data_IF_319741562809
#
_entry.id   IF_319741562809
#
_cell.length_a   1.000
_cell.length_b   1.000
_cell.length_c   1.000
_cell.angle_alpha   90.00
_cell.angle_beta   90.00
_cell.angle_gamma   90.00
#
_symmetry.space_group_name_H-M   'P 1'
#
loop_
_entity.id
_entity.type
_entity.pdbx_description
1 polymer ?
#
# COMPACT_ATOMS: atom_id res chain seq x y z
N UNK A 1 36.63 -9.47 36.08
CA UNK A 1 36.63 -7.78 36.73
C UNK A 1 35.59 -7.77 35.72
N UNK A 2 34.09 -7.46 36.74
CA UNK A 2 32.65 -7.06 36.20
C UNK A 2 32.61 -5.08 36.30
N UNK A 3 31.72 -4.76 35.11
CA UNK A 3 31.19 -3.44 34.89
C UNK A 3 29.63 -3.73 35.03
N UNK A 4 29.41 -3.15 36.04
CA UNK A 4 27.93 -2.62 36.93
C UNK A 4 27.01 -2.58 35.66
N UNK A 5 25.73 -3.02 35.35
CA UNK A 5 24.85 -2.41 34.33
C UNK A 5 24.30 -1.56 35.55
N UNK A 6 23.93 -0.13 35.85
CA UNK A 6 23.40 0.69 36.56
C UNK A 6 22.12 0.80 35.35
N UNK A 7 21.26 0.49 36.42
CA UNK A 7 19.77 0.62 35.80
C UNK A 7 19.47 2.23 36.43
N UNK A 8 19.48 3.77 35.37
CA UNK A 8 18.58 4.25 35.36
C UNK A 8 17.40 4.33 35.82
N UNK A 9 16.76 4.92 37.21
CA UNK A 9 15.53 4.53 37.04
C UNK A 9 15.44 6.12 36.60
N UNK A 10 13.99 6.33 35.80
CA UNK A 10 13.34 7.61 35.69
C UNK A 10 12.29 8.01 36.44
N UNK A 11 12.79 8.86 37.38
CA UNK A 11 11.74 9.52 38.17
C UNK A 11 12.08 11.43 37.61
N UNK A 12 10.90 11.88 37.70
CA UNK A 12 10.83 13.17 37.00
C UNK A 12 9.56 13.51 36.34
N UNK A 13 8.50 14.09 37.24
CA UNK A 13 7.47 14.29 36.16
C UNK A 13 8.02 15.57 35.74
N UNK A 14 8.52 15.65 34.66
CA UNK A 14 8.44 16.40 33.71
C UNK A 14 7.44 16.83 32.68
N UNK A 15 6.76 17.90 32.48
CA UNK A 15 5.46 17.75 31.35
C UNK A 15 6.42 17.84 30.04
N UNK A 16 5.85 16.08 29.28
CA UNK A 16 6.62 16.31 28.03
C UNK A 16 6.75 17.40 26.89
N UNK A 17 7.66 17.94 26.81
CA UNK A 17 7.88 18.90 25.64
C UNK A 17 7.56 18.47 24.51
N UNK A 18 7.05 19.63 24.31
CA UNK A 18 6.45 18.77 22.63
C UNK A 18 7.71 18.50 21.68
N UNK A 19 7.84 17.11 20.70
CA UNK A 19 9.38 16.82 19.74
C UNK A 19 8.99 18.66 19.07
N UNK A 20 10.54 18.41 19.07
CA UNK A 20 11.47 19.83 17.91
C UNK A 20 11.51 18.94 16.48
N UNK A 21 11.36 19.59 15.38
CA UNK A 21 11.73 19.10 14.29
C UNK A 21 13.08 19.94 13.57
N UNK A 22 13.32 20.67 14.50
CA UNK A 22 14.49 21.67 13.58
C UNK A 22 15.09 20.64 12.60
N UNK A 23 16.24 19.92 13.08
CA UNK A 23 17.02 19.30 12.17
C UNK A 23 16.69 18.44 10.93
N UNK A 24 15.07 18.24 11.58
CA UNK A 24 14.80 17.87 9.95
C UNK A 24 14.43 18.81 9.43
N UNK A 25 14.11 19.94 9.27
CA UNK A 25 13.68 21.12 8.69
C UNK A 25 14.85 21.89 8.11
N UNK A 26 16.12 21.48 8.96
CA UNK A 26 17.48 22.25 8.10
C UNK A 26 17.90 20.98 7.35
N UNK A 27 17.67 19.99 7.35
CA UNK A 27 18.34 19.07 6.78
C UNK A 27 17.55 18.79 5.50
N UNK A 28 16.00 19.48 5.56
CA UNK A 28 14.98 19.69 4.13
C UNK A 28 15.24 20.99 3.29
N UNK A 29 15.64 22.11 4.13
CA UNK A 29 16.27 23.13 3.46
C UNK A 29 17.71 22.82 2.48
N UNK A 30 18.47 22.30 3.50
CA UNK A 30 20.17 21.74 2.41
C UNK A 30 19.40 20.92 1.56
N UNK A 31 18.72 19.97 1.88
CA UNK A 31 18.37 18.73 0.68
C UNK A 31 17.99 19.22 -0.58
N UNK A 32 16.98 21.00 -0.60
CA UNK A 32 16.36 21.19 -1.52
C UNK A 32 17.47 22.04 -2.64
N UNK A 33 18.69 22.00 -1.98
CA UNK A 33 19.18 22.67 -3.02
C UNK A 33 19.84 21.20 -4.08
N UNK A 34 19.33 20.38 -3.80
CA UNK A 34 20.32 18.87 -4.11
C UNK A 34 18.81 18.07 -5.15
N UNK A 35 17.81 18.04 -4.46
CA UNK A 35 16.94 16.89 -4.19
C UNK A 35 15.40 18.27 -5.08
N UNK A 36 15.30 17.87 -5.90
CA UNK A 36 13.81 18.69 -6.58
C UNK A 36 12.65 19.00 -5.19
N UNK A 37 12.35 19.53 -4.45
CA UNK A 37 11.18 20.04 -3.32
C UNK A 37 11.98 19.05 -2.39
N UNK A 38 13.24 18.82 -2.16
CA UNK A 38 13.51 18.27 -0.88
C UNK A 38 13.42 16.93 -0.72
N UNK A 39 12.52 16.19 -1.18
CA UNK A 39 11.85 14.84 -1.50
C UNK A 39 11.97 13.90 -2.81
N UNK A 40 11.85 13.03 -2.43
CA UNK A 40 12.11 12.18 -3.81
C UNK A 40 10.64 11.59 -4.39
N UNK A 41 9.57 11.84 -3.58
CA UNK A 41 8.37 11.49 -3.57
C UNK A 41 7.47 12.61 -3.92
N UNK A 42 6.59 13.13 -4.16
CA UNK A 42 5.40 14.02 -4.26
C UNK A 42 4.43 13.46 -2.85
N UNK A 43 4.26 12.28 -2.62
CA UNK A 43 4.15 11.41 -1.40
C UNK A 43 4.86 11.72 -0.07
N UNK A 44 5.81 12.11 -0.19
CA UNK A 44 6.15 12.74 1.23
C UNK A 44 6.32 13.86 0.99
N UNK A 45 6.03 15.01 0.55
CA UNK A 45 5.92 15.97 0.49
C UNK A 45 4.63 16.67 1.68
N UNK A 46 3.73 16.16 1.77
CA UNK A 46 2.58 16.66 2.23
C UNK A 46 2.18 15.83 3.84
N UNK A 47 3.47 15.51 4.28
CA UNK A 47 3.27 15.01 5.56
C UNK A 47 3.41 16.27 6.94
N UNK A 48 2.18 15.70 7.56
CA UNK A 48 2.35 16.91 8.66
C UNK A 48 3.91 17.42 9.40
N UNK A 49 3.49 18.66 9.89
CA UNK A 49 4.41 19.43 10.43
C UNK A 49 5.52 19.68 9.29
N UNK A 50 6.07 18.78 8.82
CA UNK A 50 7.56 18.65 7.67
C UNK A 50 7.86 17.36 7.48
N UNK A 51 8.20 17.52 6.28
CA UNK A 51 8.93 15.80 5.73
C UNK A 51 9.61 15.65 6.57
N UNK A 52 9.86 14.27 7.84
CA UNK A 52 10.53 13.98 8.86
C UNK A 52 11.94 13.13 8.20
N UNK A 53 13.11 13.60 8.40
CA UNK A 53 14.35 12.78 8.46
C UNK A 53 14.39 12.13 9.33
N UNK A 54 14.33 10.35 8.91
CA UNK A 54 14.79 9.35 10.34
C UNK A 54 16.21 9.68 9.70
N UNK A 55 16.87 8.94 10.76
CA UNK A 55 18.09 8.18 11.24
C UNK A 55 18.01 7.04 11.44
N UNK A 56 17.06 6.43 12.73
CA UNK A 56 17.05 4.65 12.78
C UNK A 56 15.96 4.32 12.37
N UNK A 57 15.84 2.58 12.20
CA UNK A 57 14.50 2.33 12.08
C UNK A 57 14.79 0.84 12.39
N UNK A 58 13.33 0.62 13.85
CA UNK A 58 13.77 -0.67 14.63
C UNK A 58 12.19 -1.54 14.60
N UNK A 59 12.10 -2.73 13.95
CA UNK A 59 11.06 -3.01 15.00
C UNK A 59 9.72 -1.96 14.15
N UNK A 60 9.20 -1.71 15.38
CA UNK A 60 7.64 -0.97 14.88
C UNK A 60 7.99 0.76 15.16
N UNK A 61 9.61 0.86 15.23
CA UNK A 61 10.05 2.76 15.37
C UNK A 61 10.86 2.85 14.46
N UNK A 62 10.19 4.55 14.66
CA UNK A 62 11.32 5.37 13.67
C UNK A 62 11.89 6.46 14.87
N UNK A 63 13.51 6.59 14.27
CA UNK A 63 14.03 7.67 15.07
C UNK A 63 14.48 9.13 14.28
N UNK A 64 13.81 10.16 14.43
CA UNK A 64 14.28 11.11 13.36
C UNK A 64 15.45 11.42 13.89
N UNK A 65 15.98 12.66 12.92
CA UNK A 65 17.18 12.95 13.36
C UNK A 65 17.10 13.86 14.69
N UNK A 66 16.04 14.35 15.35
CA UNK A 66 16.39 15.41 16.06
C UNK A 66 16.32 14.30 17.44
N UNK A 67 16.17 13.40 17.16
CA UNK A 67 15.98 12.26 18.92
C UNK A 67 14.41 11.92 18.80
N UNK A 68 13.93 12.39 18.16
CA UNK A 68 11.97 11.80 18.72
C UNK A 68 12.33 10.61 18.48
N UNK A 69 11.51 9.78 18.84
CA UNK A 69 10.76 8.15 18.81
C UNK A 69 10.09 8.17 18.72
N UNK A 70 9.13 7.46 17.21
CA UNK A 70 7.42 7.30 17.18
C UNK A 70 7.63 6.15 16.75
N UNK A 71 6.16 5.43 16.68
CA UNK A 71 5.58 4.17 16.72
C UNK A 71 5.20 4.49 15.53
N UNK A 72 5.71 3.93 14.60
CA UNK A 72 5.03 3.96 12.68
C UNK A 72 4.11 3.23 12.81
N UNK A 73 2.93 3.69 12.26
CA UNK A 73 1.87 3.06 11.64
C UNK A 73 2.31 3.44 9.78
N UNK A 74 3.00 3.89 9.54
CA UNK A 74 2.72 4.48 7.89
C UNK A 74 3.49 3.29 7.62
N UNK A 75 5.13 2.23 8.08
CA UNK A 75 5.60 1.46 7.58
C UNK A 75 6.24 1.44 6.72
N UNK A 76 6.96 2.85 5.94
CA UNK A 76 7.20 3.23 4.13
C UNK A 76 6.13 3.05 3.62
N UNK A 77 4.61 3.11 3.82
CA UNK A 77 3.85 3.33 2.98
C UNK A 77 3.31 1.76 2.68
N UNK A 78 3.55 0.81 3.74
CA UNK A 78 2.80 -0.61 3.78
C UNK A 78 3.91 -1.64 3.21
N UNK A 79 5.08 -1.30 2.93
CA UNK A 79 6.05 -2.81 2.74
C UNK A 79 6.44 -3.18 4.26
N UNK A 80 6.78 -2.65 4.92
CA UNK A 80 7.37 -2.91 6.34
C UNK A 80 6.36 -4.12 6.81
N UNK A 81 5.82 -5.11 6.72
CA UNK A 81 4.54 -6.23 7.29
C UNK A 81 5.80 -6.55 8.20
N UNK A 82 7.13 -7.25 8.36
CA UNK A 82 7.57 -7.80 9.24
C UNK A 82 8.33 -6.67 10.66
N UNK A 83 8.02 -5.21 10.05
CA UNK A 83 8.45 -4.47 10.95
C UNK A 83 10.00 -3.87 10.24
N UNK A 84 10.41 -2.64 10.60
CA UNK A 84 12.08 -1.81 10.10
C UNK A 84 12.70 -2.97 10.38
N UNK A 85 13.50 -3.40 9.52
CA UNK A 85 14.96 -3.93 9.45
C UNK A 85 14.94 -5.28 10.39
N UNK A 86 13.68 -6.32 9.90
CA UNK A 86 13.36 -7.88 9.94
C UNK A 86 15.21 -8.38 9.95
N UNK A 87 15.90 -8.96 11.17
CA UNK A 87 17.01 -10.18 11.04
C UNK A 87 16.94 -11.00 9.93
N UNK A 88 16.13 -11.72 9.53
CA UNK A 88 15.75 -12.77 8.66
C UNK A 88 16.02 -12.04 7.58
N UNK A 89 15.33 -11.04 6.83
CA UNK A 89 15.81 -10.06 5.15
C UNK A 89 17.18 -9.62 5.97
N UNK A 90 17.77 -9.08 6.70
CA UNK A 90 18.88 -8.51 6.73
C UNK A 90 19.89 -9.30 6.69
N UNK A 91 19.56 -10.14 7.13
CA UNK A 91 21.18 -11.58 7.44
C UNK A 91 20.88 -12.39 5.60
N UNK A 92 19.99 -12.63 4.76
CA UNK A 92 19.92 -12.93 3.74
C UNK A 92 20.34 -11.84 2.94
N UNK A 93 20.36 -10.87 2.84
CA UNK A 93 20.84 -9.51 2.10
C UNK A 93 22.25 -9.62 2.40
N UNK A 94 22.86 -9.41 3.69
CA UNK A 94 24.18 -9.56 4.27
C UNK A 94 25.04 -10.92 3.52
N UNK A 95 24.09 -12.22 3.75
CA UNK A 95 24.78 -12.83 2.75
C UNK A 95 24.98 -12.87 1.22
N UNK A 96 23.82 -12.39 0.54
CA UNK A 96 23.77 -12.51 -0.48
C UNK A 96 25.18 -11.38 -0.74
N UNK A 97 25.22 -10.22 -0.24
CA UNK A 97 26.02 -9.26 -0.86
C UNK A 97 27.45 -9.29 -0.81
N UNK A 98 27.87 -10.91 0.03
CA UNK A 98 29.22 -11.44 -0.32
C UNK A 98 29.13 -12.32 -1.78
N UNK A 99 28.22 -12.90 -2.24
CA UNK A 99 28.22 -13.62 -3.22
C UNK A 99 28.53 -12.57 -4.88
N UNK A 100 26.64 -11.73 -5.10
CA UNK A 100 26.62 -10.94 -5.62
C UNK A 100 25.88 -10.00 -5.57
N UNK A 101 25.61 -8.66 -6.48
CA UNK A 101 24.70 -7.99 -6.45
C UNK A 101 23.63 -7.95 -7.89
N UNK A 102 24.62 -7.67 -8.79
CA UNK A 102 23.53 -8.48 -10.46
C UNK A 102 24.84 -8.81 -10.87
N UNK A 103 24.01 -9.71 -12.09
CA UNK A 103 24.88 -10.69 -12.60
C UNK A 103 24.43 -10.67 -14.46
N UNK A 104 23.59 -9.70 -14.35
CA UNK A 104 22.84 -9.98 -16.08
C UNK A 104 22.50 -11.22 -16.34
N UNK A 105 22.10 -12.23 -15.38
CA UNK A 105 21.61 -13.49 -15.68
C UNK A 105 20.71 -14.21 -14.80
N UNK A 106 20.58 -15.11 -14.63
CA UNK A 106 19.35 -15.87 -14.15
C UNK A 106 20.34 -16.00 -12.35
N UNK A 107 19.47 -16.49 -11.55
CA UNK A 107 20.47 -16.84 -10.12
C UNK A 107 19.44 -17.64 -9.37
N UNK A 108 19.89 -18.96 -8.57
CA UNK A 108 18.75 -19.74 -7.96
C UNK A 108 17.93 -18.76 -6.98
N UNK A 109 17.77 -17.86 -6.82
CA UNK A 109 17.58 -16.98 -5.78
C UNK A 109 15.83 -16.60 -6.69
N UNK A 110 16.04 -16.22 -7.98
CA UNK A 110 14.79 -15.94 -8.77
C UNK A 110 13.80 -16.85 -8.59
N UNK A 111 14.34 -17.88 -9.25
CA UNK A 111 13.37 -19.34 -8.87
C UNK A 111 13.15 -19.74 -7.71
N UNK A 112 13.91 -19.17 -6.42
CA UNK A 112 13.14 -19.72 -5.11
C UNK A 112 11.85 -18.43 -4.90
N UNK A 113 12.22 -17.05 -5.49
CA UNK A 113 11.38 -16.57 -5.02
C UNK A 113 9.59 -16.54 -5.61
N UNK A 114 10.35 -17.01 -6.81
CA UNK A 114 9.05 -17.11 -8.20
C UNK A 114 8.33 -17.94 -7.72
N UNK A 115 8.92 -19.87 -7.01
CA UNK A 115 8.29 -21.09 -6.40
C UNK A 115 7.54 -20.31 -5.38
N UNK A 116 8.34 -19.68 -4.31
CA UNK A 116 7.27 -18.76 -3.36
C UNK A 116 5.85 -17.71 -3.43
N UNK A 117 5.96 -17.67 -4.67
CA UNK A 117 4.72 -16.48 -5.36
C UNK A 117 3.86 -17.18 -5.73
N UNK A 118 4.11 -18.43 -6.35
CA UNK A 118 3.72 -19.30 -7.22
C UNK A 118 2.86 -20.59 -6.11
N UNK A 119 3.38 -20.85 -4.62
CA UNK A 119 2.68 -21.38 -3.61
C UNK A 119 1.78 -20.40 -3.01
N UNK A 120 1.91 -19.11 -3.18
CA UNK A 120 1.18 -18.35 -1.93
C UNK A 120 0.07 -17.78 -2.19
N UNK A 121 0.09 -16.89 -3.85
CA UNK A 121 -0.55 -16.79 -4.78
C UNK A 121 -1.56 -17.17 -5.59
N UNK A 122 -2.66 -17.19 -5.27
CA UNK A 122 -4.18 -18.21 -6.34
C UNK A 122 -3.55 -18.15 -7.71
N UNK A 123 -3.40 -16.73 -8.17
CA UNK A 123 -3.42 -16.41 -9.80
C UNK A 123 -2.24 -16.80 -10.36
N UNK A 124 -1.13 -16.98 -9.58
CA UNK A 124 0.30 -17.26 -9.57
C UNK A 124 0.89 -18.55 -10.69
N UNK A 125 0.38 -18.76 -12.05
CA UNK A 125 1.02 -19.71 -12.63
C UNK A 125 2.26 -19.68 -12.82
N UNK A 126 2.70 -18.18 -13.58
CA UNK A 126 3.93 -17.70 -13.94
C UNK A 126 4.16 -16.33 -13.27
N UNK A 127 5.45 -15.98 -12.91
CA UNK A 127 5.94 -14.94 -12.39
C UNK A 127 6.98 -14.23 -13.24
N UNK A 128 6.76 -12.75 -13.53
CA UNK A 128 7.53 -12.00 -13.77
C UNK A 128 8.26 -10.43 -12.92
N UNK A 129 9.31 -10.68 -12.51
CA UNK A 129 9.51 -9.72 -11.58
C UNK A 129 10.05 -8.43 -12.12
N UNK A 130 9.95 -7.06 -11.47
CA UNK A 130 10.41 -6.17 -12.25
C UNK A 130 10.89 -5.22 -10.76
N UNK A 131 10.67 -3.65 -10.83
CA UNK A 131 12.23 -3.26 -10.31
C UNK A 131 10.47 -2.17 -9.41
N UNK A 132 9.31 -2.23 -9.78
CA UNK A 132 8.27 -1.07 -9.31
C UNK A 132 6.47 -1.60 -9.64
N UNK A 133 5.95 -1.21 -8.86
CA UNK A 133 4.30 -1.77 -9.16
C UNK A 133 4.06 -1.23 -10.49
N UNK A 134 4.28 0.08 -10.41
CA UNK A 134 3.94 0.88 -11.54
C UNK A 134 4.56 0.32 -13.13
N UNK A 135 6.03 -0.48 -12.85
CA UNK A 135 6.22 -1.15 -14.56
C UNK A 135 5.44 -2.57 -14.30
N UNK A 136 5.14 -2.94 -13.16
CA UNK A 136 4.28 -4.54 -13.65
C UNK A 136 3.00 -4.02 -13.74
N UNK A 137 1.99 -2.69 -13.54
CA UNK A 137 0.91 -2.53 -13.78
C UNK A 137 0.97 -2.16 -15.33
N UNK A 138 2.27 -1.47 -15.86
CA UNK A 138 2.10 -1.27 -17.42
C UNK A 138 2.47 -2.59 -18.10
N UNK A 139 3.10 -3.42 -17.25
CA UNK A 139 3.47 -4.65 -18.57
C UNK A 139 1.97 -5.35 -18.22
N UNK A 140 0.84 -5.69 -16.90
CA UNK A 140 -0.42 -6.33 -17.25
C UNK A 140 -1.10 -5.63 -18.16
N UNK A 141 -1.05 -4.24 -18.48
CA UNK A 141 -1.87 -3.84 -19.33
C UNK A 141 -1.48 -4.23 -20.79
N UNK A 142 -0.02 -4.03 -20.76
CA UNK A 142 0.11 -4.30 -22.21
C UNK A 142 0.23 -6.09 -22.63
N UNK A 143 -0.03 -6.78 -21.91
CA UNK A 143 -0.58 -8.12 -21.75
C UNK A 143 -1.94 -8.36 -22.25
N UNK A 144 -2.75 -7.62 -20.95
CA UNK A 144 -4.03 -7.86 -21.51
C UNK A 144 -4.46 -7.29 -22.72
N UNK A 145 -3.97 -6.02 -23.50
CA UNK A 145 -4.47 -5.45 -24.92
C UNK A 145 -3.58 -6.63 -25.75
N UNK A 146 -2.35 -7.08 -25.56
CA UNK A 146 -2.06 -8.33 -26.64
C UNK A 146 -2.67 -9.27 -26.69
N UNK A 147 -2.80 -9.65 -25.40
CA UNK A 147 -4.33 -11.35 -25.31
C UNK A 147 -5.45 -10.94 -25.88
N UNK A 148 -6.40 -10.06 -25.84
CA UNK A 148 -7.72 -9.26 -26.36
C UNK A 148 -7.45 -8.97 -27.52
N UNK A 149 -6.50 -8.17 -28.27
CA UNK A 149 -6.70 -7.30 -29.13
C UNK A 149 -7.35 -5.94 -29.27
N UNK A 150 -7.81 -5.68 -27.65
CA UNK A 150 -9.04 -4.70 -27.42
C UNK A 150 -7.94 -3.69 -27.22
N UNK A 151 -7.88 -2.29 -26.71
CA UNK A 151 -7.26 -0.55 -26.16
C UNK A 151 -7.80 -0.82 -25.01
N UNK A 152 -9.15 -0.45 -24.95
CA UNK A 152 -10.01 0.26 -23.55
C UNK A 152 -9.31 -0.40 -22.27
N UNK A 153 -8.80 0.20 -21.46
CA UNK A 153 -8.86 -0.12 -19.89
C UNK A 153 -9.42 0.34 -19.25
N UNK A 154 -10.81 -0.47 -17.94
CA UNK A 154 -11.45 0.59 -17.51
C UNK A 154 -10.87 0.21 -16.13
N UNK A 155 -10.99 1.23 -15.25
CA UNK A 155 -10.15 1.44 -13.92
C UNK A 155 -11.22 2.10 -13.32
N UNK A 156 -10.81 2.49 -11.73
CA UNK A 156 -11.47 3.41 -11.00
C UNK A 156 -11.11 4.60 -10.20
N UNK A 157 -12.37 5.31 -9.94
CA UNK A 157 -11.91 6.79 -9.13
C UNK A 157 -11.35 6.00 -7.88
N UNK A 158 -10.23 7.12 -7.45
CA UNK A 158 -9.40 6.66 -6.32
C UNK A 158 -8.08 5.73 -6.29
N UNK A 159 -8.75 4.70 -7.01
CA UNK A 159 -7.35 4.17 -7.42
C UNK A 159 -6.55 4.40 -7.68
N UNK A 160 -4.73 4.17 -7.39
CA UNK A 160 -3.65 4.19 -7.97
C UNK A 160 -2.80 3.22 -8.40
N UNK A 161 -2.81 3.06 -9.59
CA UNK A 161 -1.66 1.98 -10.17
C UNK A 161 -0.60 2.41 -10.96
N UNK A 162 0.64 3.33 -9.97
CA UNK A 162 1.40 3.94 -10.76
C UNK A 162 1.27 5.05 -11.33
N UNK A 163 2.50 5.45 -11.79
CA UNK A 163 2.25 7.33 -12.16
C UNK A 163 2.83 7.16 -13.61
N UNK A 164 2.64 6.27 -14.41
CA UNK A 164 2.82 6.09 -15.73
C UNK A 164 1.45 6.94 -15.97
N UNK A 165 1.29 8.03 -17.23
CA UNK A 165 0.67 8.33 -17.97
C UNK A 165 -0.77 7.88 -18.27
N UNK A 166 -0.84 6.77 -19.07
CA UNK A 166 -1.63 5.77 -19.29
C UNK A 166 -2.64 5.32 -17.95
N UNK A 167 -2.17 5.61 -16.78
CA UNK A 167 -2.94 5.17 -15.86
C UNK A 167 -3.05 6.25 -14.92
N UNK A 168 -2.47 7.19 -14.48
CA UNK A 168 -2.41 8.14 -13.53
C UNK A 168 -3.79 8.84 -13.53
N UNK A 169 -5.21 8.52 -14.26
CA UNK A 169 -5.98 9.22 -14.63
C UNK A 169 -6.65 9.25 -13.22
N UNK A 170 -7.80 10.05 -12.57
CA UNK A 170 -8.93 10.09 -11.40
C UNK A 170 -8.45 9.83 -9.90
N UNK A 171 -7.10 9.41 -9.65
CA UNK A 171 -6.08 9.27 -8.55
C UNK A 171 -6.71 9.63 -6.89
N UNK A 172 -7.13 11.04 -7.71
CA UNK A 172 -7.68 11.78 -6.31
C UNK A 172 -8.61 13.04 -7.22
N UNK A 173 -9.67 12.87 -8.04
CA UNK A 173 -10.47 13.67 -8.88
C UNK A 173 -11.15 15.05 -8.02
N UNK A 174 -11.25 15.79 -8.34
CA UNK A 174 -11.69 17.06 -7.50
C UNK A 174 -13.18 17.25 -8.20
N UNK A 175 -14.56 16.69 -7.70
CA UNK A 175 -15.38 17.08 -8.80
C UNK A 175 -16.70 18.14 -8.20
N UNK A 176 -16.41 19.21 -9.04
CA UNK A 176 -18.32 19.50 -8.23
C UNK A 176 -19.01 18.23 -8.84
N UNK A 177 -20.06 17.92 -7.68
CA UNK A 177 -20.66 16.91 -7.93
C UNK A 177 -21.32 16.95 -9.22
N UNK A 178 -21.16 15.91 -9.98
CA UNK A 178 -21.86 15.45 -11.76
C UNK A 178 -22.56 14.39 -10.65
N UNK A 179 -24.04 14.68 -10.53
CA UNK A 179 -25.01 13.75 -10.08
C UNK A 179 -25.32 13.02 -11.08
N UNK A 180 -25.44 11.74 -11.39
CA UNK A 180 -26.28 10.67 -12.19
C UNK A 180 -25.24 10.60 -12.76
N UNK A 181 -23.74 10.72 -13.14
CA UNK A 181 -23.10 9.97 -14.14
C UNK A 181 -22.50 8.98 -13.82
N UNK A 182 -22.89 7.90 -14.51
CA UNK A 182 -21.91 6.46 -14.14
C UNK A 182 -20.82 6.39 -14.60
N UNK A 183 -20.14 7.11 -15.89
CA UNK A 183 -18.77 7.59 -16.39
C UNK A 183 -18.28 8.65 -16.42
N UNK A 184 -16.83 8.82 -15.53
CA UNK A 184 -16.98 10.29 -15.62
C UNK A 184 -15.56 10.69 -16.57
N UNK A 185 -15.13 11.58 -16.84
CA UNK A 185 -14.36 11.79 -17.68
C UNK A 185 -12.77 11.59 -16.91
N UNK A 186 -11.90 11.30 -18.09
CA UNK A 186 -10.54 11.23 -16.88
C UNK A 186 -10.04 12.39 -16.42
N UNK A 187 -9.71 12.69 -15.49
CA UNK A 187 -9.08 13.41 -14.89
C UNK A 187 -7.63 13.35 -14.57
N UNK A 188 -6.93 14.57 -14.90
CA UNK A 188 -5.04 14.17 -15.04
C UNK A 188 -4.81 14.00 -14.02
N UNK A 189 -4.08 13.23 -13.12
CA UNK A 189 -3.11 13.16 -11.50
C UNK A 189 -1.71 14.01 -12.14
N UNK A 190 -1.50 14.69 -12.98
CA UNK A 190 -0.28 15.61 -13.11
C UNK A 190 -0.28 16.18 -14.67
N UNK A 191 0.65 17.44 -14.15
CA UNK A 191 0.50 17.87 -15.66
C UNK A 191 1.56 17.66 -16.24
N UNK A 192 1.02 18.06 -17.72
CA UNK A 192 1.68 17.18 -18.34
C UNK A 192 2.02 15.99 -19.22
N UNK A 193 0.91 15.62 -18.73
CA UNK A 193 0.01 14.03 -18.77
C UNK A 193 -0.22 14.06 -19.92
N UNK A 194 0.26 12.94 -21.08
CA UNK A 194 -0.49 12.89 -22.14
C UNK A 194 -2.09 12.14 -22.20
N UNK A 195 -3.07 13.16 -23.59
CA UNK A 195 -4.04 12.72 -23.46
C UNK A 195 -4.51 11.49 -23.13
N UNK A 196 -5.90 11.21 -22.45
CA UNK A 196 -6.26 9.58 -22.26
C UNK A 196 -6.80 9.23 -23.27
N UNK A 197 -5.99 7.92 -23.68
CA UNK A 197 -5.85 7.21 -24.99
C UNK A 197 -6.36 5.82 -24.42
N UNK A 198 -7.74 5.29 -24.41
CA UNK A 198 -8.07 3.84 -24.35
C UNK A 198 -8.20 3.55 -22.89
N UNK A 199 -8.28 4.62 -22.08
CA UNK A 199 -8.49 4.48 -20.26
C UNK A 199 -9.98 5.30 -20.18
N UNK A 200 -10.79 4.54 -19.34
CA UNK A 200 -12.04 4.74 -18.82
C UNK A 200 -12.03 4.44 -17.49
N UNK A 201 -12.82 5.44 -16.73
CA UNK A 201 -12.89 5.57 -15.25
C UNK A 201 -14.87 5.52 -14.83
N UNK A 202 -14.57 4.47 -14.06
CA UNK A 202 -15.66 4.15 -13.34
C UNK A 202 -15.78 4.31 -12.07
N UNK A 203 -17.49 4.44 -11.17
CA UNK A 203 -17.38 4.48 -9.76
C UNK A 203 -16.78 2.97 -9.55
N UNK A 204 -16.54 2.62 -8.21
CA UNK A 204 -15.87 1.81 -7.57
C UNK A 204 -17.51 1.27 -6.72
N UNK A 205 -17.39 0.26 -6.85
CA UNK A 205 -18.72 -0.63 -6.50
C UNK A 205 -20.03 -0.67 -7.06
N UNK A 206 -20.06 0.34 -8.39
CA UNK A 206 -21.06 0.01 -9.25
C UNK A 206 -21.36 -1.10 -10.24
N UNK A 207 -21.56 -2.30 -9.70
CA UNK A 207 -21.09 -3.38 -10.57
C UNK A 207 -22.23 -3.78 -11.53
N UNK A 208 -23.67 -2.73 -12.15
CA UNK A 208 -23.92 -3.04 -13.30
C UNK A 208 -23.90 -1.79 -13.84
N UNK A 209 -23.15 -0.44 -13.36
CA UNK A 209 -22.19 0.35 -14.74
C UNK A 209 -21.34 -0.49 -15.15
N UNK A 210 -20.57 -1.61 -14.81
CA UNK A 210 -19.23 -1.88 -14.70
C UNK A 210 -19.55 -3.02 -16.05
N UNK A 211 -20.39 -4.11 -15.63
CA UNK A 211 -21.01 -5.26 -16.48
C UNK A 211 -21.68 -4.55 -17.91
N UNK A 212 -22.75 -3.07 -17.42
CA UNK A 212 -23.21 -2.89 -18.72
C UNK A 212 -21.88 -2.22 -19.46
N UNK A 213 -20.77 -1.67 -19.14
CA UNK A 213 -19.66 -1.32 -20.17
C UNK A 213 -19.02 -2.47 -20.61
N UNK A 214 -18.55 -3.37 -19.87
CA UNK A 214 -18.03 -5.02 -20.34
C UNK A 214 -18.40 -5.71 -21.31
N UNK A 215 -19.74 -5.44 -21.38
CA UNK A 215 -20.75 -6.15 -21.98
C UNK A 215 -20.78 -5.78 -23.92
N UNK A 216 -20.06 -4.40 -23.95
CA UNK A 216 -19.85 -4.07 -25.36
C UNK A 216 -18.56 -4.84 -26.02
N UNK A 217 -17.63 -5.42 -25.24
CA UNK A 217 -17.18 -6.46 -25.75
C UNK A 217 -15.12 -5.75 -26.49
N UNK A 218 -15.10 -4.54 -26.18
CA UNK A 218 -13.98 -3.85 -26.78
C UNK A 218 -13.23 -3.35 -25.62
N UNK A 219 -13.55 -3.24 -24.17
CA UNK A 219 -12.48 -3.37 -23.20
C UNK A 219 -11.70 -4.68 -22.77
N UNK A 220 -10.20 -4.45 -23.18
CA UNK A 220 -9.08 -5.27 -23.05
C UNK A 220 -8.92 -5.35 -21.29
N UNK A 221 -9.04 -4.62 -20.55
CA UNK A 221 -9.45 -5.11 -18.94
C UNK A 221 -9.61 -4.61 -18.78
N UNK A 222 -10.44 -4.81 -16.63
CA UNK A 222 -10.27 -4.05 -15.97
C UNK A 222 -9.62 -4.30 -14.91
N UNK A 223 -8.68 -2.83 -14.35
CA UNK A 223 -7.78 -2.74 -13.15
C UNK A 223 -8.65 -2.52 -12.15
N UNK A 224 -7.96 -2.89 -11.27
CA UNK A 224 -8.42 -2.72 -10.04
C UNK A 224 -7.71 -3.15 -8.49
N UNK A 225 -7.48 -1.97 -7.48
CA UNK A 225 -7.53 -2.62 -6.33
C UNK A 225 -8.32 -3.51 -5.56
N UNK A 226 -8.48 -4.28 -4.94
CA UNK A 226 -9.51 -5.50 -4.57
C UNK A 226 -10.03 -4.71 -3.32
N UNK A 227 -9.09 -3.68 -2.90
CA UNK A 227 -9.93 -2.59 -1.73
C UNK A 227 -9.00 -1.37 -1.87
N UNK A 228 -9.74 -0.47 -1.84
CA UNK A 228 -9.25 0.71 -2.08
C UNK A 228 -8.59 1.78 -1.38
N UNK A 229 -7.38 1.02 -0.88
CA UNK A 229 -6.65 1.55 0.38
C UNK A 229 -6.03 3.07 0.24
N UNK A 230 -5.38 2.99 -1.18
CA UNK A 230 -4.48 4.54 -1.70
C UNK A 230 -5.54 5.60 -1.41
N UNK A 231 -6.67 5.56 -0.91
CA UNK A 231 -7.34 6.88 -1.15
C UNK A 231 -7.91 6.69 0.42
N UNK A 232 -9.61 5.80 0.45
CA UNK A 232 -9.99 6.13 1.50
C UNK A 232 -10.71 4.65 2.08
N UNK A 233 -9.98 3.49 1.88
CA UNK A 233 -10.12 2.81 2.64
C UNK A 233 -11.50 2.18 2.40
N UNK A 234 -11.77 2.17 1.24
CA UNK A 234 -13.35 1.34 0.96
C UNK A 234 -13.38 -0.09 0.79
N UNK A 235 -13.84 -0.81 1.49
CA UNK A 235 -14.61 -2.22 0.69
C UNK A 235 -14.75 -2.88 -0.49
N UNK A 236 -14.56 -3.79 -1.11
CA UNK A 236 -15.75 -3.69 -2.30
C UNK A 236 -17.41 -4.46 -1.35
N UNK A 237 -17.93 -4.22 -1.61
CA UNK A 237 -19.49 -4.66 -1.14
C UNK A 237 -19.80 -5.70 -1.34
N UNK A 238 -20.45 -6.49 -0.55
CA UNK A 238 -20.60 -8.20 -0.61
C UNK A 238 -21.66 -8.42 -1.79
N UNK A 239 -20.89 -9.35 -2.77
CA UNK A 239 -20.59 -9.81 -3.91
C UNK A 239 -19.93 -9.29 -5.04
N UNK A 240 -20.02 -7.96 -4.97
CA UNK A 240 -19.29 -6.79 -6.38
C UNK A 240 -18.27 -7.78 -7.06
N UNK A 241 -17.10 -8.24 -6.38
CA UNK A 241 -15.68 -9.01 -6.89
C UNK A 241 -16.20 -9.98 -7.69
N UNK A 242 -17.31 -10.90 -7.15
CA UNK A 242 -17.75 -11.90 -7.86
C UNK A 242 -18.45 -11.50 -8.93
N UNK A 243 -19.22 -10.48 -9.31
CA UNK A 243 -19.91 -9.93 -10.31
C UNK A 243 -19.45 -9.40 -11.43
N UNK A 244 -17.93 -9.06 -11.12
CA UNK A 244 -17.02 -8.04 -11.68
C UNK A 244 -16.26 -9.90 -12.49
N UNK A 245 -16.05 -10.72 -11.83
CA UNK A 245 -15.24 -11.60 -12.36
C UNK A 245 -16.18 -12.62 -13.05
N UNK A 246 -17.05 -12.66 -12.60
CA UNK A 246 -17.79 -13.45 -13.74
C UNK A 246 -18.46 -13.00 -14.85
N UNK A 247 -18.86 -11.68 -15.18
CA UNK A 247 -18.24 -10.40 -16.70
C UNK A 247 -17.40 -10.45 -16.92
N UNK A 248 -16.37 -10.12 -16.26
CA UNK A 248 -15.19 -10.48 -16.99
C UNK A 248 -15.08 -11.65 -17.79
N UNK A 249 -15.01 -13.03 -17.38
CA UNK A 249 -15.11 -14.24 -17.59
C UNK A 249 -15.92 -14.06 -19.01
N UNK A 250 -17.16 -14.00 -19.09
CA UNK A 250 -18.17 -13.95 -20.10
C UNK A 250 -17.87 -13.19 -21.20
N UNK A 251 -17.14 -11.56 -21.31
CA UNK A 251 -16.93 -11.45 -21.83
C UNK A 251 -15.41 -11.34 -22.54
N UNK A 252 -14.60 -11.94 -22.11
CA UNK A 252 -13.12 -12.50 -22.33
C UNK A 252 -12.45 -10.94 -22.04
N UNK A 253 -12.82 -10.14 -21.13
CA UNK A 253 -11.65 -9.08 -20.33
C UNK A 253 -11.50 -9.37 -19.57
N UNK A 254 -10.34 -9.50 -19.36
CA UNK A 254 -9.00 -9.45 -18.38
C UNK A 254 -9.46 -8.98 -17.06
N UNK A 255 -9.56 -9.82 -16.05
CA UNK A 255 -9.36 -8.81 -14.19
C UNK A 255 -8.12 -8.91 -14.48
N UNK A 256 -7.16 -7.75 -13.68
CA UNK A 256 -6.50 -7.38 -12.90
C UNK A 256 -6.46 -7.00 -11.74
N UNK A 257 -6.21 -7.57 -10.98
CA UNK A 257 -5.85 -7.13 -9.58
C UNK A 257 -5.01 -6.07 -8.86
N UNK A 258 -4.42 -5.24 -8.67
CA UNK A 258 -3.29 -4.58 -8.04
C UNK A 258 -3.46 -4.52 -7.08
N UNK A 259 -2.74 -5.98 -6.42
CA UNK A 259 -2.20 -6.28 -4.99
C UNK A 259 -0.87 -5.78 -4.27
N UNK A 260 -0.73 -4.13 -4.69
CA UNK A 260 1.12 -3.53 -4.24
C UNK A 260 0.44 -3.71 -3.20
N UNK A 261 -1.01 -2.84 -2.35
CA UNK A 261 -0.83 -3.00 -1.10
C UNK A 261 -1.66 -4.27 -0.17
N UNK A 262 -2.90 -5.21 -0.91
CA UNK A 262 -3.02 -6.17 -0.39
C UNK A 262 -2.59 -7.32 -0.15
N UNK A 263 -1.12 -7.50 -1.59
CA UNK A 263 -0.57 -8.71 -1.49
C UNK A 263 0.85 -9.12 -0.39
N UNK A 264 0.53 -10.24 0.05
CA UNK A 264 0.77 -10.47 1.21
C UNK A 264 0.68 -10.08 2.44
N UNK A 265 -0.11 -8.89 2.46
CA UNK A 265 -0.39 -8.32 3.66
C UNK A 265 -1.72 -8.66 4.70
N UNK A 266 -2.72 -8.61 3.57
CA UNK A 266 -3.96 -8.83 3.93
C UNK A 266 -4.01 -10.62 4.45
N UNK A 267 -3.50 -10.96 4.28
CA UNK A 267 -2.97 -12.72 3.99
C UNK A 267 -2.01 -13.11 3.07
N UNK A 268 -1.58 -14.46 3.60
CA UNK A 268 -0.47 -14.85 2.67
C UNK A 268 -0.71 -14.80 1.15
N UNK A 269 -1.70 -15.28 0.81
CA UNK A 269 -2.55 -15.00 -0.76
C UNK A 269 -3.00 -13.58 -0.98
N UNK A 270 -2.84 -12.86 -0.48
CA UNK A 270 -3.34 -11.67 -1.08
C UNK A 270 -4.71 -11.42 -0.83
N UNK A 271 -5.12 -10.22 -1.19
CA UNK A 271 -7.18 -10.09 -0.73
C UNK A 271 -7.54 -10.93 -1.75
N UNK A 272 -7.10 -11.74 -3.19
CA UNK A 272 -7.73 -12.64 -4.14
C UNK A 272 -8.16 -14.16 -3.22
N UNK A 273 -7.14 -14.22 -2.19
CA UNK A 273 -7.18 -15.43 -0.93
C UNK A 273 -8.32 -14.98 -0.16
N UNK A 274 -8.16 -14.19 0.09
CA UNK A 274 -9.27 -13.73 1.45
C UNK A 274 -10.43 -13.14 1.13
N UNK A 275 -10.62 -13.01 -0.14
CA UNK A 275 -12.17 -12.93 -0.55
C UNK A 275 -12.89 -13.92 -1.45
N UNK A 276 -11.49 -14.65 -1.90
CA UNK A 276 -11.75 -16.14 -2.88
C UNK A 276 -12.38 -15.65 -3.85
N UNK A 277 -11.60 -14.87 -4.93
CA UNK A 277 -11.76 -14.40 -6.65
C UNK A 277 -10.17 -14.20 -6.83
N UNK A 278 -10.14 -15.23 -7.84
CA UNK A 278 -8.70 -14.87 -8.50
C UNK A 278 -9.24 -14.13 -9.90
N UNK A 279 -8.44 -13.44 -9.73
CA UNK A 279 -7.96 -12.77 -11.04
C UNK A 279 -7.10 -13.08 -12.37
N UNK A 280 -7.54 -12.47 -13.29
CA UNK A 280 -6.35 -13.23 -14.78
C UNK A 280 -5.40 -13.25 -14.46
N UNK A 281 -5.07 -11.77 -14.28
CA UNK A 281 -3.24 -11.21 -13.83
C UNK A 281 -3.45 -10.54 -12.53
N UNK A 282 -2.27 -10.23 -11.67
CA UNK A 282 -2.13 -9.60 -10.63
C UNK A 282 -0.64 -9.02 -10.64
N UNK A 283 -0.57 -7.98 -9.84
CA UNK A 283 0.44 -6.81 -9.77
C UNK A 283 0.89 -7.12 -8.50
N UNK A 284 2.25 -7.13 -7.97
CA UNK A 284 2.54 -7.27 -6.92
C UNK A 284 3.81 -6.42 -6.13
N UNK A 285 4.15 -6.17 -5.00
CA UNK A 285 4.70 -5.02 -4.68
C UNK A 285 5.28 -5.12 -3.14
N UNK A 286 5.68 -3.56 -2.54
CA UNK A 286 5.98 -4.16 -0.89
C UNK A 286 6.19 -4.74 0.10
N UNK A 287 5.52 -5.50 0.66
CA UNK A 287 5.08 -6.66 1.38
C UNK A 287 6.09 -7.69 0.71
N UNK A 288 6.06 -8.02 -0.83
CA UNK A 288 6.79 -8.86 -1.33
C UNK A 288 8.06 -8.89 -1.31
N UNK A 289 8.75 -7.95 -0.64
CA UNK A 289 10.56 -8.08 -0.26
C UNK A 289 10.56 -6.95 0.82
N UNK A 290 9.89 -6.75 1.85
CA UNK A 290 10.00 -5.91 3.43
C UNK A 290 10.66 -5.00 3.29
N UNK A 291 10.47 -3.99 1.85
CA UNK A 291 11.16 -2.68 1.60
C UNK A 291 12.19 -2.52 0.57
N UNK A 292 12.46 -4.00 -0.24
CA UNK A 292 13.34 -3.68 -0.82
C UNK A 292 12.92 -3.38 -2.52
N UNK A 293 13.67 -2.37 -3.74
CA UNK A 293 12.68 -2.39 -4.97
C UNK A 293 12.06 -3.55 -5.71
N UNK A 294 11.08 -3.99 -5.21
CA UNK A 294 11.03 -5.18 -6.39
C UNK A 294 9.40 -5.22 -6.58
N UNK A 295 8.41 -5.68 -7.10
CA UNK A 295 7.65 -5.73 -7.78
C UNK A 295 7.34 -6.96 -8.83
N UNK A 296 6.12 -7.56 -8.68
CA UNK A 296 5.90 -9.14 -9.77
C UNK A 296 4.69 -8.87 -10.66
N UNK A 297 4.59 -9.22 -12.24
CA UNK A 297 3.33 -9.39 -12.57
C UNK A 297 3.49 -10.70 -12.46
N UNK A 298 2.72 -11.15 -11.94
CA UNK A 298 2.01 -12.82 -12.28
C UNK A 298 0.35 -13.25 -12.47
N UNK A 299 0.61 -14.14 -13.44
CA UNK A 299 -0.89 -14.46 -13.96
C UNK A 299 -0.79 -15.73 -14.48
N UNK A 300 -1.67 -15.74 -15.59
CA UNK A 300 -2.36 -16.78 -15.90
C UNK A 300 -1.30 -17.73 -17.02
N UNK A 301 -0.77 -18.97 -17.06
CA UNK A 301 0.04 -19.63 -18.28
C UNK A 301 -0.27 -18.79 -19.70
N UNK A 302 -1.60 -19.01 -19.71
CA UNK A 302 -1.58 -18.44 -21.22
C UNK A 302 -1.79 -16.98 -21.67
N UNK A 303 -1.75 -16.45 -20.71
CA UNK A 303 -1.82 -14.69 -20.66
C UNK A 303 0.44 -14.61 -20.87
N UNK A 304 0.64 -14.92 -19.78
CA UNK A 304 2.17 -14.46 -18.84
C UNK A 304 2.82 -15.62 -20.25
N UNK A 305 2.66 -16.67 -21.20
CA UNK A 305 2.99 -17.47 -22.09
C UNK A 305 3.52 -15.95 -23.52
N UNK A 306 2.95 -14.74 -23.39
CA UNK A 306 2.55 -13.66 -24.48
C UNK A 306 4.17 -13.33 -24.09
N UNK A 307 4.22 -12.92 -22.85
CA UNK A 307 5.98 -12.31 -22.77
C UNK A 307 7.06 -13.66 -22.68
N UNK A 308 6.61 -14.89 -22.86
CA UNK A 308 7.55 -15.49 -22.96
C UNK A 308 7.37 -15.96 -24.20
N UNK A 309 7.23 -16.12 -25.23
CA UNK A 309 7.45 -15.93 -26.79
C UNK A 309 7.84 -15.09 -27.39
N UNK A 310 7.92 -13.43 -26.55
CA UNK A 310 8.57 -12.49 -27.16
C UNK A 310 7.32 -11.59 -27.70
N UNK A 311 6.53 -12.18 -27.79
CA UNK A 311 5.21 -10.93 -28.31
C UNK A 311 4.99 -9.85 -27.62
N UNK A 312 5.14 -10.00 -26.05
CA UNK A 312 4.76 -8.90 -25.09
C UNK A 312 7.01 -8.48 -24.85
N UNK A 313 7.10 -7.59 -25.21
CA UNK A 313 8.32 -7.55 -24.61
C UNK A 313 8.01 -7.07 -23.56
N UNK A 314 8.95 -7.55 -22.19
CA UNK A 314 9.56 -7.21 -20.89
C UNK A 314 10.30 -7.02 -20.57
N UNK A 315 11.24 -6.52 -20.13
CA UNK A 315 12.81 -6.05 -19.94
C UNK A 315 12.90 -5.06 -18.55
N UNK A 316 14.36 -5.11 -17.75
CA UNK A 316 14.77 -4.11 -17.21
C UNK A 316 16.30 -4.57 -16.57
N UNK A 317 16.92 -3.85 -16.58
CA UNK A 317 18.12 -4.20 -16.12
C UNK A 317 18.31 -4.98 -14.36
N UNK A 318 17.27 -4.64 -13.79
CA UNK A 318 17.22 -4.64 -12.61
C UNK A 318 16.35 -5.84 -11.81
N UNK A 319 15.67 -6.30 -12.73
CA UNK A 319 14.27 -7.52 -12.83
C UNK A 319 15.27 -8.55 -12.09
N UNK A 320 14.55 -8.84 -10.78
CA UNK A 320 15.12 -10.18 -10.18
C UNK A 320 16.50 -9.74 -9.88
N UNK A 321 17.00 -8.62 -9.47
CA UNK A 321 18.21 -8.24 -8.53
C UNK A 321 18.31 -9.26 -7.52
N UNK A 322 19.57 -9.95 -7.42
CA UNK A 322 19.89 -10.89 -6.79
C UNK A 322 19.80 -10.72 -4.95
N UNK A 323 20.09 -9.41 -4.49
CA UNK A 323 19.92 -8.88 -3.31
C UNK A 323 18.49 -8.47 -3.35
N UNK A 324 17.81 -7.92 -3.59
CA UNK A 324 15.66 -7.77 -3.54
C UNK A 324 15.90 -9.63 -3.65
N UNK A 325 16.10 -10.28 -4.70
CA UNK A 325 15.65 -12.11 -4.49
C UNK A 325 16.15 -12.38 -3.14
N UNK A 326 16.80 -12.07 -2.68
CA UNK A 326 17.17 -12.58 -1.33
C UNK A 326 16.21 -12.38 -0.28
N UNK A 327 16.04 -10.93 -0.45
CA UNK A 327 15.38 -10.41 0.58
C UNK A 327 13.47 -10.82 0.05
N UNK A 328 13.31 -11.05 -1.06
CA UNK A 328 12.28 -11.67 -0.89
C UNK A 328 11.71 -12.74 -0.79
N UNK A 329 13.04 -13.90 -0.71
CA UNK A 329 12.92 -15.62 -0.21
C UNK A 329 12.61 -15.24 1.30
N UNK A 330 13.67 -14.57 1.66
CA UNK A 330 13.18 -14.29 3.42
C UNK A 330 12.13 -13.78 4.03
N UNK A 331 11.47 -12.76 3.01
CA UNK A 331 10.30 -12.11 3.69
C UNK A 331 9.24 -13.24 3.34
N UNK A 332 9.12 -13.91 2.16
CA UNK A 332 8.39 -14.48 1.60
C UNK A 332 8.05 -15.99 2.62
N UNK A 333 9.11 -16.89 3.30
CA UNK A 333 9.10 -17.63 4.13
C UNK A 333 8.69 -17.02 5.46
N UNK A 334 8.86 -16.00 6.11
CA UNK A 334 8.58 -15.64 7.31
C UNK A 334 6.83 -15.32 7.22
N UNK A 335 6.61 -15.23 5.81
CA UNK A 335 4.99 -14.39 5.72
C UNK A 335 3.98 -15.76 6.01
N UNK A 336 4.81 -17.11 4.61
CA UNK A 336 4.60 -18.66 4.48
C UNK A 336 3.63 -19.39 5.47
N UNK A 337 4.32 -18.97 6.93
CA UNK A 337 4.29 -19.87 8.31
C UNK A 337 2.79 -19.28 8.37
N UNK A 338 1.82 -18.14 8.56
CA UNK A 338 0.93 -17.46 9.03
C UNK A 338 1.15 -17.29 10.19
N UNK A 339 2.06 -17.12 10.82
CA UNK A 339 2.63 -16.68 12.34
C UNK A 339 2.49 -15.16 12.22
N UNK A 340 3.12 -14.38 11.17
CA UNK A 340 3.23 -12.96 10.97
C UNK A 340 1.70 -12.50 10.58
N UNK A 341 0.66 -13.41 10.19
CA UNK A 341 -0.48 -12.46 9.34
C UNK A 341 -1.48 -13.10 11.35
N UNK A 342 -1.17 -13.76 12.46
CA UNK A 342 -1.27 -14.15 13.23
C UNK A 342 -1.29 -13.13 14.73
N UNK A 343 0.20 -13.13 14.17
CA UNK A 343 0.44 -11.74 15.32
C UNK A 343 0.03 -10.58 14.96
N UNK A 344 0.33 -10.05 13.78
CA UNK A 344 -0.66 -8.32 13.09
C UNK A 344 -2.30 -8.82 13.37
N UNK A 345 -2.83 -10.15 13.57
CA UNK A 345 -4.32 -9.61 13.57
C UNK A 345 -4.85 -9.75 14.76
N UNK A 346 -4.33 -9.88 15.90
CA UNK A 346 -4.46 -10.07 17.30
C UNK A 346 -4.33 -8.37 17.44
N UNK A 347 -2.95 -7.89 17.49
CA UNK A 347 -3.06 -6.00 17.49
C UNK A 347 -3.60 -5.71 16.41
N UNK A 348 -3.80 -6.08 15.80
CA UNK A 348 -4.70 -4.88 15.02
C UNK A 348 -6.19 -5.23 15.66
N UNK A 349 -6.54 -6.00 15.75
CA UNK A 349 -8.06 -5.60 16.00
C UNK A 349 -8.37 -5.02 17.57
N UNK A 350 -6.92 -5.46 18.29
CA UNK A 350 -6.91 -4.70 19.69
C UNK A 350 -7.22 -3.04 19.52
N UNK A 351 -6.38 -2.73 18.20
CA UNK A 351 -6.40 -1.07 18.36
C UNK A 351 -7.24 -0.82 17.78
N UNK A 352 -8.16 -1.46 16.43
CA UNK A 352 -8.74 -1.18 15.86
C UNK A 352 -10.44 -0.83 16.52
N UNK A 353 -10.25 -1.94 17.63
CA UNK A 353 -11.65 -1.66 18.59
C UNK A 353 -11.27 -0.57 19.63
N UNK A 354 -10.50 -0.58 20.13
CA UNK A 354 -9.93 0.65 21.01
C UNK A 354 -9.72 2.00 20.27
N UNK A 355 -9.47 1.83 19.30
CA UNK A 355 -10.44 3.33 18.22
C UNK A 355 -11.50 3.95 18.31
N UNK A 356 -12.27 2.67 17.61
CA UNK A 356 -13.93 2.93 17.79
C UNK A 356 -14.61 3.67 19.23
N UNK A 357 -13.77 2.60 19.96
CA UNK A 357 -14.44 3.05 21.35
C UNK A 357 -14.32 4.51 21.71
N UNK A 358 -12.94 5.16 21.32
CA UNK A 358 -12.55 6.46 21.86
C UNK A 358 -13.00 7.46 20.92
N UNK A 359 -13.49 7.02 19.84
CA UNK A 359 -13.84 7.92 18.60
C UNK A 359 -15.57 8.13 18.96
N UNK A 360 -16.06 6.76 19.48
CA UNK A 360 -17.48 7.32 19.83
C UNK A 360 -17.56 8.00 21.06
N UNK A 361 -16.92 7.43 22.50
CA UNK A 361 -17.37 7.78 23.48
C UNK A 361 -16.74 9.47 23.51
N UNK A 362 -15.60 10.12 22.70
CA UNK A 362 -15.36 11.25 21.93
C UNK A 362 -16.80 11.81 21.16
N UNK A 363 -17.89 11.18 20.56
CA UNK A 363 -18.89 11.57 20.00
C UNK A 363 -18.33 12.02 18.36
N UNK A 364 -17.54 11.47 18.25
CA UNK A 364 -16.74 11.75 16.46
C UNK A 364 -17.30 10.36 15.81
N UNK A 365 -18.39 10.89 14.96
CA UNK A 365 -18.86 10.39 13.81
C UNK A 365 -17.41 9.31 12.70
N UNK A 366 -17.28 8.41 13.06
CA UNK A 366 -15.93 7.70 12.28
C UNK A 366 -16.52 6.33 11.65
N UNK A 367 -15.53 6.11 10.72
CA UNK A 367 -15.86 4.82 10.24
C UNK A 367 -14.23 3.54 10.13
N UNK A 368 -14.26 2.89 10.98
CA UNK A 368 -12.65 2.54 10.57
C UNK A 368 -12.43 0.98 10.00
N UNK A 369 -12.43 0.79 8.51
CA UNK A 369 -12.81 -0.15 7.33
C UNK A 369 -11.20 -0.84 6.99
N UNK A 370 -11.30 -2.04 7.66
CA UNK A 370 -9.88 -2.66 6.32
C UNK A 370 -10.06 -3.77 7.30
N UNK A 371 -8.33 -4.15 7.10
CA UNK A 371 -8.08 -5.80 7.84
C UNK A 371 -7.12 -5.27 9.29
N UNK A 372 -7.02 -6.00 9.79
CA UNK A 372 -5.72 -5.83 10.95
C UNK A 372 -4.43 -5.32 10.69
N UNK A 373 -4.26 -6.03 9.70
CA UNK A 373 -2.83 -5.80 9.18
C UNK A 373 -2.74 -3.81 8.40
N UNK A 374 -3.93 -3.94 7.90
CA UNK A 374 -4.06 -2.60 7.26
C UNK A 374 -5.51 -2.09 7.28
N UNK A 375 -5.86 -1.15 7.82
CA UNK A 375 -7.07 -0.24 7.79
C UNK A 375 -6.93 1.69 7.80
N UNK A 376 -8.49 1.57 7.74
CA UNK A 376 -8.38 3.24 6.96
C UNK A 376 -9.49 3.72 8.12
N UNK A 377 -8.94 4.76 8.89
CA UNK A 377 -9.86 5.64 9.50
C UNK A 377 -10.24 7.26 9.22
N UNK A 378 -11.87 7.20 9.13
CA UNK A 378 -12.57 8.19 8.20
C UNK A 378 -13.49 8.63 9.14
N UNK A 379 -12.70 10.54 9.42
CA UNK A 379 -13.86 10.90 10.47
C UNK A 379 -15.04 11.47 9.25
N UNK A 380 -16.07 11.11 10.02
CA UNK A 380 -17.40 11.60 8.73
C UNK A 380 -17.63 10.04 7.96
N UNK A 381 -18.44 10.42 7.11
CA UNK A 381 -18.94 9.86 6.12
C UNK A 381 -18.77 7.96 6.22
N UNK A 382 -19.43 7.75 7.53
CA UNK A 382 -19.58 6.25 7.68
C UNK A 382 -20.02 5.55 6.56
N UNK A 383 -20.87 5.51 6.07
CA UNK A 383 -21.06 4.61 5.05
C UNK A 383 -20.73 4.77 3.64
N UNK A 384 -19.70 5.66 3.10
CA UNK A 384 -19.51 5.85 1.95
C UNK A 384 -19.11 4.50 1.51
N UNK A 385 -19.48 4.02 0.57
CA UNK A 385 -19.31 3.31 -0.62
C UNK A 385 -18.46 3.00 -2.07
N UNK A 386 -17.91 4.24 -2.30
CA UNK A 386 -17.34 5.02 -2.89
C UNK A 386 -16.69 5.92 -3.08
N UNK A 387 -15.74 6.05 -4.06
CA UNK A 387 -15.06 7.63 -3.65
C UNK A 387 -15.58 9.03 -3.53
N UNK A 388 -16.54 9.56 -4.45
CA UNK A 388 -17.44 10.53 -4.33
C UNK A 388 -17.76 10.06 -3.01
N UNK A 389 -18.63 9.36 -2.94
CA UNK A 389 -19.18 9.72 -1.29
C UNK A 389 -18.19 9.74 -0.44
N UNK A 390 -17.00 9.38 -0.44
CA UNK A 390 -16.19 9.22 0.66
C UNK A 390 -15.90 10.77 0.97
N UNK A 391 -16.18 11.37 -0.17
CA UNK A 391 -15.64 13.29 -0.28
C UNK A 391 -16.68 14.04 1.01
N UNK A 392 -16.99 13.92 1.37
CA UNK A 392 -18.01 14.19 2.78
C UNK A 392 -16.92 13.86 3.80
N UNK A 393 -15.95 13.07 3.69
CA UNK A 393 -15.45 12.48 5.53
C UNK A 393 -14.38 14.08 5.22
N UNK A 394 -14.74 14.48 6.84
CA UNK A 394 -13.95 15.88 7.60
C UNK A 394 -12.39 15.20 7.07
N UNK A 395 -11.56 15.32 6.43
CA UNK A 395 -10.07 15.01 6.24
C UNK A 395 -9.27 16.39 6.98
N UNK A 396 -10.10 17.44 6.77
CA UNK A 396 -9.03 18.73 7.44
C UNK A 396 -9.06 18.09 9.09
N UNK A 397 -9.73 17.98 9.55
CA UNK A 397 -10.11 17.59 11.21
C UNK A 397 -9.04 16.33 11.52
N UNK A 398 -9.40 14.96 10.69
CA UNK A 398 -8.33 14.12 10.34
C UNK A 398 -7.07 14.41 9.89
N UNK A 399 -6.42 15.07 9.52
CA UNK A 399 -5.14 15.57 9.27
C UNK A 399 -4.60 16.27 10.55
N UNK A 400 -5.52 17.22 11.04
CA UNK A 400 -4.92 18.01 12.70
C UNK A 400 -4.94 16.63 13.46
N UNK A 401 -5.93 15.57 13.65
CA UNK A 401 -5.74 14.23 14.44
C UNK A 401 -4.31 13.48 14.37
N UNK A 402 -4.09 13.81 13.20
CA UNK A 402 -2.44 13.07 12.88
C UNK A 402 -1.70 13.58 13.21
N UNK A 403 -1.55 15.05 13.18
CA UNK A 403 -0.48 16.06 13.50
C UNK A 403 -0.48 16.32 14.45
N UNK A 404 -1.53 16.37 15.38
CA UNK A 404 -1.44 16.49 16.94
C UNK A 404 -0.89 14.65 17.50
N UNK A 405 -1.40 14.01 17.08
CA UNK A 405 -0.81 12.04 17.22
C UNK A 405 0.65 12.61 16.91
N UNK A 406 1.30 12.80 16.07
CA UNK A 406 2.74 13.29 15.46
C UNK A 406 3.67 13.44 16.40
N UNK A 407 3.08 14.64 17.27
CA UNK A 407 3.89 15.43 18.68
C UNK A 407 3.29 14.67 19.78
N UNK A 408 3.23 13.34 19.82
CA UNK A 408 2.93 12.53 20.77
C UNK A 408 3.56 11.05 20.70
N UNK A 409 4.07 11.12 19.65
CA UNK A 409 5.34 10.27 19.44
C UNK A 409 4.63 8.60 18.39
N UNK A 410 3.25 9.12 17.70
CA UNK A 410 2.22 8.61 17.33
C UNK A 410 2.67 8.20 15.54
N UNK A 411 3.15 8.08 14.77
CA UNK A 411 3.19 8.55 13.09
C UNK A 411 1.75 7.67 12.24
N UNK A 412 1.12 8.39 11.83
CA UNK A 412 0.02 7.69 10.80
C UNK A 412 0.45 8.57 9.71
N UNK A 413 -0.41 8.11 8.66
CA UNK A 413 -0.90 8.83 7.34
C UNK A 413 -1.87 10.00 7.46
N UNK A 414 -1.90 11.51 7.54
CA UNK A 414 -3.13 12.45 7.19
C UNK A 414 -4.09 12.41 6.77
N UNK A 415 -3.52 11.10 5.68
CA UNK A 415 -5.10 10.56 4.85
C UNK A 415 -5.76 9.53 5.13
N UNK A 416 -5.43 8.83 6.16
CA UNK A 416 -6.41 8.33 7.36
C UNK A 416 -6.04 6.27 7.02
N UNK A 417 -5.25 6.10 6.73
CA UNK A 417 -4.82 4.85 6.44
C UNK A 417 -3.58 4.44 7.51
N UNK A 418 -3.62 3.45 8.46
CA UNK A 418 -3.00 2.69 8.93
C UNK A 418 -2.35 1.39 8.45
N UNK A 419 -0.82 1.01 9.12
CA UNK A 419 -0.50 -0.01 8.80
C UNK A 419 -0.08 -0.78 10.00
N UNK A 420 -0.25 -1.86 10.06
CA UNK A 420 0.26 -2.69 11.17
C UNK A 420 1.90 -3.84 10.65
N UNK A 421 2.68 -3.71 11.68
CA UNK A 421 3.64 -4.79 11.21
C UNK A 421 3.59 -6.12 12.58
N UNK A 422 4.35 -7.21 12.22
CA UNK A 422 4.19 -8.39 13.02
C UNK A 422 4.95 -7.85 14.28
N UNK A 423 5.72 -6.74 14.55
CA UNK A 423 6.37 -6.53 15.45
C UNK A 423 5.76 -5.60 16.52
N UNK A 424 4.95 -4.79 15.81
CA UNK A 424 4.14 -3.95 16.99
C UNK A 424 3.22 -4.89 17.93
N UNK A 425 3.40 -4.92 19.71
CA UNK A 425 2.87 -4.97 20.71
C UNK A 425 1.89 -4.22 21.37
N UNK A 426 0.96 -5.23 22.01
CA UNK A 426 0.00 -4.75 22.53
C UNK A 426 0.50 -3.25 24.14
N UNK A 427 1.36 -3.36 24.04
CA UNK A 427 2.27 -1.80 24.64
C UNK A 427 2.11 -0.95 23.67
N UNK A 428 2.49 -1.19 22.45
CA UNK A 428 2.57 -0.04 21.28
C UNK A 428 1.09 0.45 20.89
N UNK A 429 0.05 -0.31 21.34
CA UNK A 429 -1.45 -0.42 21.12
C UNK A 429 -2.15 0.72 22.28
N UNK A 430 -1.58 0.22 23.69
CA UNK A 430 -2.19 0.92 24.71
C UNK A 430 -0.83 2.63 25.04
N UNK A 431 0.05 2.25 24.39
CA UNK A 431 0.59 4.30 24.11
C UNK A 431 -0.37 4.90 23.16
N UNK A 432 -0.69 4.11 21.86
CA UNK A 432 -1.03 4.86 21.38
C UNK A 432 -2.53 5.18 21.22
N UNK A 433 -3.03 4.30 22.20
CA UNK A 433 -4.93 4.58 22.52
C UNK A 433 -4.52 5.38 23.48
N UNK A 434 -3.70 5.37 24.62
CA UNK A 434 -3.63 7.09 25.39
C UNK A 434 -3.07 8.24 25.11
N UNK A 435 -2.75 8.19 23.68
CA UNK A 435 -2.15 9.34 23.19
C UNK A 435 -3.76 9.52 22.07
N UNK A 436 -4.63 8.71 21.42
CA UNK A 436 -5.58 9.01 21.25
C UNK A 436 -6.62 9.71 22.07
N UNK A 437 -6.39 9.11 23.16
CA UNK A 437 -7.15 9.59 24.07
C UNK A 437 -6.90 11.42 24.54
N UNK A 438 -5.61 11.70 24.54
CA UNK A 438 -5.50 13.25 25.30
C UNK A 438 -5.35 14.25 23.68
N UNK A 439 -5.48 13.47 22.24
CA UNK A 439 -5.78 14.38 21.33
C UNK A 439 -7.04 14.26 21.04
N UNK A 440 -7.89 13.46 21.04
CA UNK A 440 -9.49 13.62 20.86
C UNK A 440 -9.75 14.82 22.12
N UNK A 441 -9.16 14.71 23.37
CA UNK A 441 -10.07 15.55 24.22
C UNK A 441 -9.66 17.08 24.00
N UNK A 442 -8.71 17.34 23.00
CA UNK A 442 -8.48 18.74 22.17
C UNK A 442 -8.74 18.92 21.26
N UNK A 443 -9.51 18.17 20.35
CA UNK A 443 -9.48 18.30 18.75
C UNK A 443 -10.89 18.98 18.43
N UNK A 444 -10.31 20.39 17.79
CA UNK A 444 -11.53 21.24 17.72
C UNK A 444 -12.63 20.33 16.80
N UNK A 445 -14.04 20.54 17.25
CA UNK A 445 -15.04 20.19 16.39
C UNK A 445 -14.99 20.50 14.98
#
# INVERSE_FOLDING_TARGET
MGTSTDGAALNGSQSPTLPTYDGSRDQLRLGSSYVAGGVNSNFRAGMPVTPLVFAEADGPYLVDVDGNRFIDYVLGMGPMLLGHRPAEVVEAVHRQLQSSILVGGQTPLEYQAAELVHDLVPSADLVRFCSSGSEADQAAVRVARAATGRQVIVKFEGHYHGWFDNLLWSIAPKYAALEGATLQPPQPGSTGQMPPSGVEVLRWNDADALVRRIEQRDVAAVLMEPVMFNSSGILPIPGYLAAVRDACTRTGTVLIFDEVITGFRVSPGGAQAAFGITPDLTVLGKALASGFPVAALVGKTELMGLISSGEVLHGGTYNSQSIAMAATVAALSAIRTGAVHAAVDQVGRELMNGLEERLLEHGIPAAIVGFPSVFHVRFGAPDATDYLTAQAADSARYAAFATALLDRGIRILPRGTWFLSSTHGSADVERTLAAVDLVLENLAP
#
